data_IF_974766312002
#
_entry.id   IF_974766312002
#
_cell.length_a   1.000
_cell.length_b   1.000
_cell.length_c   1.000
_cell.angle_alpha   90.00
_cell.angle_beta   90.00
_cell.angle_gamma   90.00
#
_symmetry.space_group_name_H-M   'P 1'
#
loop_
_entity.id
_entity.type
_entity.pdbx_description
1 polymer ?
#
# COMPACT_ATOMS: atom_id res chain seq x y z
N UNK A 1 -16.29 -6.19 2.13
CA UNK A 1 -15.95 -7.61 1.68
C UNK A 1 -16.67 -8.75 1.13
N UNK A 2 -17.89 -9.13 1.43
CA UNK A 2 -18.50 -10.11 1.10
C UNK A 2 -19.03 -9.58 -0.63
N UNK A 3 -19.08 -8.40 -0.58
CA UNK A 3 -19.38 -8.01 -2.31
C UNK A 3 -18.01 -7.89 -3.41
N UNK A 4 -16.86 -7.94 -2.46
CA UNK A 4 -15.70 -8.16 -3.59
C UNK A 4 -15.63 -9.60 -3.60
N UNK A 5 -16.04 -10.94 -2.64
CA UNK A 5 -16.17 -12.16 -2.47
C UNK A 5 -17.19 -12.44 -3.93
N UNK A 6 -18.45 -12.04 -3.79
CA UNK A 6 -19.24 -12.54 -4.65
C UNK A 6 -18.86 -11.84 -5.85
N UNK A 7 -18.34 -10.41 -6.51
CA UNK A 7 -17.76 -10.47 -7.96
C UNK A 7 -16.31 -11.26 -8.05
N UNK A 8 -15.55 -11.54 -7.34
CA UNK A 8 -14.90 -12.48 -7.44
C UNK A 8 -15.63 -13.79 -8.37
N UNK A 9 -16.85 -14.34 -7.34
CA UNK A 9 -17.38 -15.40 -7.88
C UNK A 9 -17.66 -15.18 -9.07
N UNK A 10 -18.79 -14.14 -9.17
CA UNK A 10 -19.29 -13.58 -10.93
C UNK A 10 -18.43 -13.75 -11.35
N UNK A 11 -17.09 -13.35 -11.88
CA UNK A 11 -15.99 -13.50 -12.79
C UNK A 11 -15.24 -15.04 -12.72
N UNK A 12 -15.96 -15.83 -11.77
CA UNK A 12 -15.55 -17.52 -11.94
C UNK A 12 -13.90 -17.26 -11.53
N UNK A 13 -13.82 -16.40 -10.31
CA UNK A 13 -11.87 -16.06 -9.90
C UNK A 13 -12.19 -16.33 -8.73
N UNK A 14 -13.09 -17.33 -8.06
CA UNK A 14 -13.17 -17.46 -6.41
C UNK A 14 -12.17 -18.37 -6.07
N UNK A 15 -11.44 -19.33 -7.12
CA UNK A 15 -10.54 -20.44 -6.07
C UNK A 15 -8.78 -19.40 -7.11
N UNK A 16 -9.13 -18.72 -7.79
CA UNK A 16 -7.98 -18.21 -8.49
C UNK A 16 -7.75 -16.93 -7.63
N UNK A 17 -8.39 -15.72 -7.08
CA UNK A 17 -8.45 -14.44 -6.28
C UNK A 17 -8.98 -14.79 -5.01
N UNK A 18 -8.76 -15.14 -4.29
CA UNK A 18 -9.54 -15.78 -3.00
C UNK A 18 -9.04 -13.95 -2.36
N UNK A 19 -10.44 -13.26 -1.50
CA UNK A 19 -10.41 -12.74 -0.92
C UNK A 19 -10.79 -12.45 0.54
N UNK A 20 -9.72 -12.45 1.60
CA UNK A 20 -10.01 -12.70 2.73
C UNK A 20 -9.14 -11.54 4.02
N UNK A 21 -9.45 -11.62 4.92
CA UNK A 21 -8.45 -10.61 5.88
C UNK A 21 -7.01 -10.97 6.30
N UNK A 22 -6.33 -9.93 6.07
CA UNK A 22 -5.38 -10.59 6.87
C UNK A 22 -4.79 -10.32 8.34
N UNK A 23 -4.71 -11.51 8.73
CA UNK A 23 -4.38 -11.22 10.28
C UNK A 23 -3.17 -11.57 10.04
N UNK A 24 -2.00 -11.15 11.40
CA UNK A 24 -0.63 -11.16 11.07
C UNK A 24 -0.05 -12.68 12.09
N UNK A 25 -1.45 -13.02 12.89
CA UNK A 25 -1.19 -14.21 13.71
C UNK A 25 -1.59 -15.36 13.05
N UNK A 26 -2.36 -15.17 11.97
CA UNK A 26 -2.96 -16.09 10.79
C UNK A 26 -2.09 -17.62 10.55
N UNK A 27 -2.47 -18.82 11.52
CA UNK A 27 -1.67 -20.03 11.45
C UNK A 27 -1.79 -20.70 9.94
N UNK A 28 -3.13 -20.12 9.31
CA UNK A 28 -3.68 -21.43 7.96
C UNK A 28 -2.64 -20.48 6.60
N UNK A 29 -2.24 -19.29 7.15
CA UNK A 29 -1.06 -18.97 5.71
C UNK A 29 0.13 -19.54 5.83
N UNK A 30 0.47 -20.83 5.08
CA UNK A 30 1.60 -21.68 5.41
C UNK A 30 2.46 -20.69 4.92
N UNK A 31 3.91 -20.92 5.79
CA UNK A 31 4.85 -20.37 5.62
C UNK A 31 5.91 -20.39 4.02
N UNK A 32 6.37 -20.08 3.48
CA UNK A 32 7.33 -20.27 2.38
C UNK A 32 6.09 -20.53 1.16
N UNK A 33 4.89 -19.87 0.88
CA UNK A 33 4.36 -20.46 0.11
C UNK A 33 4.02 -19.62 -1.18
N UNK A 34 4.94 -18.29 -0.94
CA UNK A 34 4.41 -17.32 -1.85
C UNK A 34 5.64 -17.19 -3.13
N UNK A 35 5.56 -16.97 -4.19
CA UNK A 35 6.69 -16.97 -5.07
C UNK A 35 6.50 -15.34 -5.53
N UNK A 36 5.46 -14.66 -4.94
CA UNK A 36 5.85 -12.77 -4.73
C UNK A 36 4.64 -12.21 -3.83
N UNK A 37 4.55 -10.87 -3.09
CA UNK A 37 3.89 -10.54 -2.60
C UNK A 37 3.64 -9.06 -3.34
N UNK A 38 2.88 -8.60 -3.25
CA UNK A 38 2.35 -7.26 -4.12
C UNK A 38 2.01 -6.74 -3.00
N UNK A 39 2.06 -5.23 -2.18
CA UNK A 39 1.39 -4.19 -1.43
C UNK A 39 1.64 -3.25 -2.37
N UNK A 40 0.21 -2.28 -1.91
CA UNK A 40 -0.06 -0.90 -2.76
C UNK A 40 -0.62 0.01 -1.66
N UNK A 41 0.55 0.63 -1.30
CA UNK A 41 -0.51 2.14 -0.51
C UNK A 41 -1.25 1.95 0.97
N UNK A 42 -0.30 0.73 1.54
CA UNK A 42 -0.91 -0.08 2.67
C UNK A 42 -0.48 -0.28 3.79
N UNK A 43 1.05 -0.28 3.89
CA UNK A 43 1.53 -1.07 5.42
C UNK A 43 1.73 0.26 6.57
N UNK A 44 1.15 1.45 5.76
CA UNK A 44 1.02 2.71 6.98
C UNK A 44 -0.31 2.83 7.28
N UNK A 45 -0.79 1.87 7.23
CA UNK A 45 -2.15 1.62 7.89
C UNK A 45 -2.24 0.66 9.17
N UNK A 46 -0.44 -0.37 8.77
CA UNK A 46 -0.23 -1.27 10.11
C UNK A 46 0.23 -1.25 10.95
N UNK A 47 -0.11 -1.00 12.49
CA UNK A 47 -0.01 -0.99 13.21
C UNK A 47 1.44 -1.09 13.88
N UNK A 48 1.40 -2.84 13.68
CA UNK A 48 2.74 -3.58 14.12
C UNK A 48 3.72 -4.04 13.00
N UNK A 49 4.62 -3.05 13.10
CA UNK A 49 5.63 -2.77 11.97
C UNK A 49 7.06 -3.90 11.37
N UNK A 50 7.31 -4.40 12.78
CA UNK A 50 8.06 -5.14 12.67
C UNK A 50 7.79 -6.70 12.54
N UNK A 51 6.13 -6.77 13.30
CA UNK A 51 5.69 -7.63 12.81
C UNK A 51 5.10 -8.57 11.48
N UNK A 52 4.67 -6.87 10.79
CA UNK A 52 3.99 -7.31 9.29
C UNK A 52 5.64 -7.48 8.57
N UNK A 53 6.78 -6.70 8.62
CA UNK A 53 8.25 -7.56 8.13
C UNK A 53 8.51 -8.67 8.16
N UNK A 54 8.44 -9.29 9.42
CA UNK A 54 8.35 -10.64 9.67
C UNK A 54 7.56 -11.65 8.88
N UNK A 55 6.08 -11.33 8.85
CA UNK A 55 5.47 -12.19 8.45
C UNK A 55 5.30 -11.69 6.90
N UNK A 56 5.26 -11.01 6.31
CA UNK A 56 6.15 -11.36 4.78
C UNK A 56 7.04 -11.56 4.44
N UNK A 57 8.07 -11.92 5.10
CA UNK A 57 9.03 -12.87 4.73
C UNK A 57 8.72 -14.25 4.81
N UNK A 58 8.18 -14.69 5.69
CA UNK A 58 8.01 -15.92 6.36
C UNK A 58 6.96 -16.38 5.19
N UNK A 59 5.83 -15.27 4.60
CA UNK A 59 4.99 -16.31 3.65
C UNK A 59 6.11 -16.31 2.15
N UNK A 60 6.78 -15.78 2.04
CA UNK A 60 7.66 -15.58 0.65
C UNK A 60 8.38 -16.90 0.98
N UNK A 61 8.74 -17.84 -0.18
CA UNK A 61 9.66 -18.75 -0.90
C UNK A 61 11.13 -17.93 -0.22
N UNK A 62 12.31 -18.69 -0.37
CA UNK A 62 13.44 -18.39 -0.97
C UNK A 62 13.76 -18.13 -2.61
N UNK A 63 14.41 -17.17 -2.64
CA UNK A 63 14.43 -16.49 -3.56
C UNK A 63 13.25 -15.78 -4.57
N UNK A 64 12.50 -15.26 -3.72
CA UNK A 64 11.35 -14.97 -3.82
C UNK A 64 10.94 -13.28 -3.77
N UNK A 65 9.86 -12.42 -4.23
CA UNK A 65 9.87 -10.97 -4.94
C UNK A 65 8.88 -10.72 -3.95
N UNK A 66 9.45 -9.44 -3.40
CA UNK A 66 8.47 -8.46 -2.57
C UNK A 66 8.35 -7.21 -3.58
N UNK A 67 6.98 -6.62 -3.86
CA UNK A 67 7.04 -5.23 -4.67
C UNK A 67 6.30 -4.45 -3.55
N UNK A 68 6.57 -3.46 -3.82
CA UNK A 68 5.82 -2.73 -2.75
C UNK A 68 5.22 -0.70 -3.54
N UNK A 69 4.58 -0.38 -3.24
CA UNK A 69 4.67 1.32 -4.06
C UNK A 69 3.49 1.90 -2.24
N UNK A 70 4.82 2.83 -1.46
CA UNK A 70 4.40 2.99 -0.17
C UNK A 70 5.16 4.96 -0.07
N UNK A 71 3.22 5.33 0.40
CA UNK A 71 4.17 6.70 0.99
C UNK A 71 5.20 6.59 2.19
N UNK A 72 6.33 7.62 2.25
CA UNK A 72 6.97 7.71 2.79
C UNK A 72 7.14 8.97 3.61
N UNK A 73 7.39 9.20 4.77
CA UNK A 73 7.58 10.75 5.13
C UNK A 73 8.97 11.40 5.41
N UNK A 74 8.74 12.65 4.92
CA UNK A 74 10.16 13.21 5.31
C UNK A 74 9.85 14.02 6.28
N UNK A 75 11.33 14.02 6.72
CA UNK A 75 11.19 14.78 7.96
C UNK A 75 11.58 16.54 7.68
N UNK A 76 11.12 17.82 8.53
CA UNK A 76 10.97 19.00 8.15
C UNK A 76 10.07 19.46 7.22
N UNK A 77 9.47 18.59 6.42
CA UNK A 77 8.84 19.11 5.22
C UNK A 77 7.30 18.54 5.47
N UNK A 78 6.21 19.80 4.71
CA UNK A 78 5.03 19.49 4.58
C UNK A 78 4.51 18.94 5.90
N UNK A 79 4.63 19.34 6.77
CA UNK A 79 4.09 18.81 8.06
C UNK A 79 2.82 18.95 8.23
N UNK A 80 2.18 20.33 8.05
CA UNK A 80 0.77 20.82 7.66
C UNK A 80 -0.46 20.03 6.71
N UNK A 81 0.21 20.38 5.78
CA UNK A 81 -0.33 18.85 4.56
C UNK A 81 -0.49 17.40 4.69
N UNK A 82 0.74 16.85 5.51
CA UNK A 82 0.57 15.76 6.09
C UNK A 82 -0.34 15.60 7.06
N UNK A 83 -0.35 15.96 7.78
CA UNK A 83 -1.41 16.21 9.24
C UNK A 83 -2.39 15.93 8.55
N UNK A 84 -2.67 17.42 7.77
CA UNK A 84 -4.25 17.32 7.47
C UNK A 84 -4.89 15.98 6.21
N UNK A 85 -3.80 15.62 5.54
CA UNK A 85 -4.10 14.40 4.57
C UNK A 85 -4.20 13.46 5.48
N UNK A 86 -2.83 13.02 6.69
CA UNK A 86 -3.78 11.98 7.82
C UNK A 86 -4.53 12.27 8.31
N UNK A 87 -5.20 12.99 8.79
CA UNK A 87 -6.80 13.62 9.06
C UNK A 87 -7.86 12.71 8.30
N UNK A 88 -7.52 12.14 7.62
CA UNK A 88 -8.38 11.86 6.57
C UNK A 88 -9.18 10.25 6.93
N UNK A 89 -7.72 9.66 7.44
CA UNK A 89 -7.42 8.19 7.38
C UNK A 89 -8.55 8.27 8.76
N UNK A 90 -9.43 7.02 8.98
CA UNK A 90 -9.80 6.45 10.49
C UNK A 90 -9.03 6.45 11.14
N UNK A 91 -7.64 5.54 11.50
CA UNK A 91 -6.36 5.48 12.21
C UNK A 91 -5.58 6.43 11.72
N UNK A 92 -4.53 7.27 12.51
CA UNK A 92 -3.78 7.70 11.84
C UNK A 92 -2.67 7.14 11.29
N UNK A 93 -2.33 8.10 10.36
CA UNK A 93 -1.24 6.95 9.32
C UNK A 93 0.17 7.11 9.83
N UNK A 94 0.78 5.54 10.07
CA UNK A 94 2.04 5.81 10.15
C UNK A 94 3.32 5.55 9.49
N UNK A 95 3.39 6.47 8.93
CA UNK A 95 4.54 6.73 7.30
C UNK A 95 5.85 6.21 8.12
N UNK A 96 6.44 5.72 7.43
CA UNK A 96 7.53 5.02 7.81
C UNK A 96 8.81 6.16 6.59
N UNK A 97 9.80 6.42 7.36
CA UNK A 97 11.23 7.09 6.49
C UNK A 97 11.60 5.69 5.96
N UNK A 98 12.26 6.44 4.56
CA UNK A 98 13.15 5.66 3.59
C UNK A 98 13.88 4.36 4.44
N UNK A 99 14.64 5.38 5.35
CA UNK A 99 15.98 4.35 6.00
C UNK A 99 15.66 3.66 6.88
N UNK A 100 14.55 3.86 7.45
CA UNK A 100 13.19 3.23 8.37
C UNK A 100 12.87 1.93 7.69
N UNK A 101 12.17 1.97 6.48
CA UNK A 101 11.83 1.00 6.07
C UNK A 101 12.65 0.05 5.37
N UNK A 102 13.68 0.33 4.77
CA UNK A 102 14.64 -0.43 4.40
C UNK A 102 15.86 -0.86 5.51
N UNK A 103 15.79 -0.63 6.41
CA UNK A 103 16.15 -1.23 7.65
C UNK A 103 15.42 -2.20 8.44
N UNK A 104 14.21 -2.53 8.66
CA UNK A 104 13.23 -3.08 9.12
C UNK A 104 13.22 -4.53 8.33
N UNK A 105 13.40 -4.09 6.98
CA UNK A 105 13.03 -5.38 5.71
C UNK A 105 14.24 -5.95 6.29
N UNK A 106 15.34 -5.24 5.93
CA UNK A 106 16.77 -5.80 5.68
C UNK A 106 16.66 -6.62 7.91
N UNK A 107 16.25 -6.35 8.76
CA UNK A 107 16.55 -7.28 9.74
C UNK A 107 15.53 -8.53 9.89
N UNK A 108 14.35 -8.33 9.11
CA UNK A 108 14.00 -9.98 8.62
C UNK A 108 14.75 -10.47 7.42
N UNK A 109 16.03 -10.05 7.31
CA UNK A 109 16.22 -10.77 5.90
C UNK A 109 15.94 -10.72 4.89
N UNK A 110 15.29 -9.52 4.23
CA UNK A 110 14.87 -8.97 2.51
C UNK A 110 16.41 -8.53 2.31
N UNK A 111 16.61 -9.18 1.01
CA UNK A 111 17.61 -7.69 0.58
C UNK A 111 16.84 -6.89 -0.37
N UNK A 112 16.78 -5.55 -0.07
CA UNK A 112 16.27 -4.49 -0.80
C UNK A 112 17.20 -4.05 -2.42
N UNK A 113 16.70 -4.40 -3.43
CA UNK A 113 17.30 -4.16 -4.02
C UNK A 113 16.90 -2.67 -5.34
N UNK A 114 15.75 -2.38 -4.77
CA UNK A 114 15.26 -1.07 -5.67
C UNK A 114 14.71 -0.28 -4.63
N UNK A 115 14.73 1.57 -4.46
CA UNK A 115 14.05 2.14 -3.63
C UNK A 115 13.75 3.22 -4.57
N UNK A 116 13.50 3.40 -4.93
CA UNK A 116 12.73 4.47 -6.14
C UNK A 116 12.12 5.43 -5.74
N UNK A 117 11.76 6.62 -5.49
CA UNK A 117 11.30 7.65 -5.78
C UNK A 117 10.65 8.04 -6.87
N UNK A 118 9.44 7.75 -6.56
CA UNK A 118 8.56 7.68 -7.93
C UNK A 118 7.38 9.35 -7.86
N UNK A 119 7.46 9.90 -7.04
CA UNK A 119 6.41 11.06 -6.42
C UNK A 119 6.27 11.71 -7.53
N UNK A 120 7.33 11.99 -8.66
CA UNK A 120 7.10 13.04 -9.43
C UNK A 120 5.91 11.95 -10.52
N UNK A 121 5.94 11.11 -11.00
CA UNK A 121 5.26 10.33 -11.88
C UNK A 121 4.03 10.03 -11.20
N UNK A 122 3.93 9.55 -9.95
CA UNK A 122 2.39 9.67 -9.26
C UNK A 122 2.07 10.64 -8.76
N UNK A 123 2.71 11.68 -9.18
CA UNK A 123 1.48 13.02 -9.08
C UNK A 123 0.71 13.50 -10.56
N UNK A 124 1.65 13.27 -11.56
CA UNK A 124 1.27 12.84 -12.62
C UNK A 124 -0.14 12.00 -13.09
N UNK A 125 0.28 10.95 -12.44
CA UNK A 125 -0.88 9.75 -12.44
C UNK A 125 -2.06 10.57 -12.19
N UNK A 126 -2.30 10.83 -10.43
CA UNK A 126 -3.28 11.81 -10.17
C UNK A 126 -3.95 12.77 -10.27
N UNK A 127 -2.90 13.46 -10.63
CA UNK A 127 -3.74 15.22 -11.71
C UNK A 127 -4.54 14.04 -12.90
N UNK A 128 -3.81 13.33 -13.56
CA UNK A 128 -4.62 12.63 -14.82
C UNK A 128 -5.51 11.98 -14.64
N UNK A 129 -5.85 11.41 -13.27
CA UNK A 129 -7.32 10.38 -13.01
C UNK A 129 -8.16 11.57 -12.62
N UNK A 130 -7.80 12.16 -11.46
CA UNK A 130 -9.04 13.77 -11.43
C UNK A 130 -9.35 14.26 -12.80
N UNK A 131 -8.47 14.82 -13.67
CA UNK A 131 -8.91 15.64 -14.67
C UNK A 131 -9.88 14.63 -15.71
N UNK A 132 -9.59 12.77 -15.20
CA UNK A 132 -10.44 12.20 -16.38
C UNK A 132 -11.91 12.01 -15.28
N UNK A 133 -11.66 11.90 -14.32
CA UNK A 133 -12.38 11.71 -13.23
C UNK A 133 -13.49 13.04 -13.63
N UNK A 134 -13.56 14.28 -13.42
CA UNK A 134 -14.38 14.98 -13.75
C UNK A 134 -14.64 15.14 -15.08
N UNK A 135 -14.15 14.54 -16.48
CA UNK A 135 -14.77 14.69 -17.25
C UNK A 135 -15.89 13.21 -17.83
N UNK A 136 -15.86 12.82 -16.54
CA UNK A 136 -16.78 11.09 -16.56
C UNK A 136 -17.73 11.18 -15.07
N UNK A 137 -17.68 12.17 -14.69
CA UNK A 137 -18.90 12.81 -13.71
C UNK A 137 -19.99 12.54 -14.69
N UNK A 138 -20.98 11.78 -13.96
CA UNK A 138 -22.05 11.61 -15.40
C UNK A 138 -22.95 13.10 -15.12
N UNK A 139 -23.81 13.05 -16.15
CA UNK A 139 -24.80 14.35 -16.56
C UNK A 139 -25.80 13.91 -16.07
N UNK A 140 -25.83 12.61 -15.05
CA UNK A 140 -26.78 12.09 -14.53
C UNK A 140 -26.25 11.94 -12.78
N UNK A 141 -27.35 12.30 -11.87
CA UNK A 141 -27.02 12.45 -10.58
C UNK A 141 -26.44 10.93 -10.05
N UNK A 142 -25.28 11.22 -9.11
CA UNK A 142 -24.70 10.25 -8.35
C UNK A 142 -25.84 9.63 -7.26
N UNK A 143 -26.33 8.35 -7.26
CA UNK A 143 -27.14 8.03 -6.20
C UNK A 143 -26.64 8.74 -5.13
N UNK A 144 -27.15 9.27 -4.53
CA UNK A 144 -27.64 9.51 -2.85
C UNK A 144 -26.33 9.53 -1.80
N UNK A 145 -26.93 8.08 -1.82
CA UNK A 145 -25.92 7.25 -1.39
C UNK A 145 -24.45 7.07 -1.40
N UNK A 146 -24.17 7.31 -2.85
CA UNK A 146 -22.60 7.27 -3.14
C UNK A 146 -22.05 8.63 -2.96
N UNK A 147 -22.81 9.58 -2.94
CA UNK A 147 -22.56 11.29 -2.64
C UNK A 147 -20.99 11.69 -2.12
N UNK A 148 -21.79 11.07 -0.31
CA UNK A 148 -20.58 11.48 0.22
C UNK A 148 -19.17 10.25 -0.18
N UNK A 149 -19.61 9.53 -0.76
CA UNK A 149 -18.03 8.39 -0.61
C UNK A 149 -17.75 9.22 -1.79
N UNK A 150 -18.01 9.09 -2.68
CA UNK A 150 -17.31 10.22 -4.01
C UNK A 150 -16.43 11.66 -3.51
N UNK A 151 -17.46 12.31 -2.69
CA UNK A 151 -16.86 13.38 -2.39
C UNK A 151 -15.79 13.33 -1.48
N UNK A 152 -15.70 12.40 -0.65
CA UNK A 152 -14.16 11.88 0.11
C UNK A 152 -13.32 11.46 -0.42
N UNK A 153 -13.29 10.76 -1.75
CA UNK A 153 -12.54 10.13 -2.03
C UNK A 153 -11.82 11.07 -3.75
N UNK A 154 -12.51 12.03 -3.43
CA UNK A 154 -12.25 13.56 -4.18
C UNK A 154 -11.16 14.22 -3.08
N UNK A 155 -11.50 14.89 -2.03
CA UNK A 155 -10.87 15.31 -1.23
C UNK A 155 -9.39 14.32 -0.75
N UNK A 156 -9.82 13.14 -0.60
CA UNK A 156 -8.33 12.05 -0.11
C UNK A 156 -7.86 12.39 -1.51
N UNK A 157 -7.57 12.48 -2.51
CA UNK A 157 -6.94 12.28 -3.57
C UNK A 157 -5.87 13.93 -3.62
N UNK A 158 -7.01 14.71 -3.37
CA UNK A 158 -6.90 16.72 -3.17
C UNK A 158 -5.62 16.75 -2.51
N UNK A 159 -6.05 16.07 -1.05
CA UNK A 159 -4.77 15.95 0.16
C UNK A 159 -3.84 15.63 0.03
N UNK A 160 -3.89 13.97 -0.75
CA UNK A 160 -2.44 13.23 -1.02
C UNK A 160 -2.14 14.16 -1.66
N UNK A 161 -2.01 14.63 -2.91
CA UNK A 161 -1.37 15.54 -3.78
C UNK A 161 -0.96 16.66 -3.01
N UNK A 162 -1.76 17.32 -2.10
CA UNK A 162 -1.02 18.22 -1.71
C UNK A 162 0.49 18.39 -0.51
N UNK A 163 0.25 17.43 0.01
CA UNK A 163 1.11 16.49 0.96
C UNK A 163 2.27 15.94 0.17
N UNK A 164 2.11 15.36 -1.23
CA UNK A 164 3.09 15.30 -2.42
C UNK A 164 4.11 16.16 -3.15
N UNK A 165 3.21 17.51 -2.86
CA UNK A 165 3.35 18.85 -3.40
C UNK A 165 4.41 19.36 -2.45
N UNK A 166 3.77 19.62 -0.89
CA UNK A 166 4.17 20.08 0.23
C UNK A 166 6.11 19.35 0.60
N UNK A 167 5.71 18.11 -0.22
CA UNK A 167 6.71 17.30 0.43
C UNK A 167 6.59 16.56 1.31
N UNK A 168 6.13 16.43 2.30
CA UNK A 168 5.46 16.07 3.59
C UNK A 168 5.53 14.54 3.55
N UNK A 169 5.11 13.85 2.48
CA UNK A 169 4.88 12.56 2.18
C UNK A 169 6.08 12.86 0.29
N UNK A 170 6.83 11.21 0.40
CA UNK A 170 7.23 10.81 -0.90
C UNK A 170 6.26 9.41 -1.57
N UNK A 171 6.49 9.28 -2.47
CA UNK A 171 5.70 7.81 -3.02
C UNK A 171 7.16 6.85 -3.66
N UNK A 172 7.69 5.78 -3.22
CA UNK A 172 8.43 5.00 -3.45
C UNK A 172 7.88 3.93 -3.88
N UNK A 173 8.52 3.23 -5.16
CA UNK A 173 8.52 1.85 -4.91
C UNK A 173 9.52 1.15 -4.76
N UNK A 174 8.87 -0.09 -3.90
CA UNK A 174 10.43 -0.98 -3.27
C UNK A 174 10.41 -2.00 -4.09
N UNK A 175 11.55 -2.96 -4.24
CA UNK A 175 11.74 -4.18 -4.50
C UNK A 175 12.55 -4.66 -3.77
N UNK A 176 12.17 -5.92 -3.02
CA UNK A 176 13.38 -6.59 -2.16
C UNK A 176 12.68 -8.16 -2.69
N UNK A 177 14.13 -9.14 -2.26
CA UNK A 177 14.14 -10.40 -2.40
C UNK A 177 14.35 -11.17 -1.08
N UNK A 178 13.56 -11.81 -1.15
CA UNK A 178 14.21 -13.19 0.43
C UNK A 178 15.18 -13.92 0.01
N UNK A 179 16.16 -14.37 0.59
CA UNK A 179 17.79 -14.99 0.34
C UNK A 179 17.27 -16.23 -0.11
N UNK A 180 18.43 -16.50 -1.04
CA UNK A 180 18.94 -17.95 -1.64
C UNK A 180 18.73 -19.04 -1.09
N UNK A 181 19.10 -19.19 0.35
CA UNK A 181 19.07 -19.99 1.21
C UNK A 181 18.17 -20.27 2.25
N UNK A 182 17.04 -21.49 2.51
CA UNK A 182 16.47 -21.44 3.86
C UNK A 182 17.02 -21.67 5.06
N UNK A 183 17.13 -20.44 5.77
CA UNK A 183 17.85 -20.42 7.21
C UNK A 183 17.66 -21.86 7.89
N UNK A 184 16.34 -21.93 7.81
CA UNK A 184 16.28 -23.26 8.81
C UNK A 184 16.80 -24.94 8.04
N UNK A 185 16.99 -24.69 7.30
CA UNK A 185 17.79 -26.05 6.55
C UNK A 185 19.26 -26.59 5.94
N UNK A 186 19.66 -25.78 7.12
CA UNK A 186 21.54 -25.91 7.38
C UNK A 186 21.52 -26.98 8.65
#
# INVERSE_FOLDING_TARGET
MEEAVRLSAKAGLAKKAVIRKLELDDHEVKEHKRDAIVIREGLYQISDRERIFKTLCDLLKPSSHLLMTEFLSVPGKGQEERAEWGALHRTSPRLFELDELREGLSKVGFDVRVAKDETKAYKAMLLNGILRFGKTVPKEPVLRELQEWVMWEVEYWARTYNALEAGGITMHRIHAVTPMSDPTKM
#
